data_IF_679177326493
#
_entry.id   IF_679177326493
#
_cell.length_a   1.000
_cell.length_b   1.000
_cell.length_c   1.000
_cell.angle_alpha   90.00
_cell.angle_beta   90.00
_cell.angle_gamma   90.00
#
_symmetry.space_group_name_H-M   'P 1'
#
loop_
_entity.id
_entity.type
_entity.pdbx_description
1 polymer ?
#
# COMPACT_ATOMS: atom_id res chain seq x y z
N UNK A 1 55.12 -8.08 -74.88
CA UNK A 1 55.00 -8.94 -74.24
C UNK A 1 55.27 -9.36 -72.70
N UNK A 2 54.47 -8.95 -71.82
CA UNK A 2 55.21 -8.95 -70.02
C UNK A 2 56.16 -8.39 -69.45
N UNK A 3 55.92 -7.06 -69.07
CA UNK A 3 56.62 -6.37 -68.36
C UNK A 3 55.92 -6.39 -66.81
N UNK A 4 57.25 -7.08 -66.43
CA UNK A 4 57.50 -6.79 -64.89
C UNK A 4 57.70 -5.41 -64.31
N UNK A 5 56.54 -4.98 -63.81
CA UNK A 5 56.76 -3.43 -62.92
C UNK A 5 57.40 -3.98 -61.31
N UNK A 6 58.60 -3.37 -61.14
CA UNK A 6 58.78 -3.06 -59.89
C UNK A 6 58.23 -2.13 -58.61
N UNK A 7 57.54 -2.51 -57.59
CA UNK A 7 57.16 -1.87 -56.61
C UNK A 7 58.25 -0.68 -56.22
N UNK A 8 57.82 0.42 -56.24
CA UNK A 8 58.27 1.94 -55.60
C UNK A 8 58.37 1.85 -54.47
N UNK A 9 59.50 2.16 -53.42
CA UNK A 9 60.02 2.23 -51.88
C UNK A 9 59.81 3.95 -51.80
N UNK A 10 58.70 3.77 -51.69
CA UNK A 10 58.64 5.44 -50.98
C UNK A 10 58.19 5.31 -49.20
N UNK A 11 59.58 5.20 -48.13
CA UNK A 11 59.41 5.78 -46.92
C UNK A 11 58.85 7.32 -47.08
N UNK A 12 57.84 7.85 -46.18
CA UNK A 12 57.68 9.49 -46.26
C UNK A 12 58.82 9.60 -45.09
N UNK A 13 59.55 10.83 -45.61
CA UNK A 13 60.44 12.02 -44.76
C UNK A 13 58.81 12.53 -43.89
N UNK A 14 60.01 12.62 -41.93
CA UNK A 14 59.02 13.28 -41.62
C UNK A 14 59.20 14.71 -41.46
N UNK A 15 60.12 15.31 -42.28
CA UNK A 15 60.90 16.55 -41.95
C UNK A 15 59.80 17.58 -42.71
N UNK A 16 59.10 17.46 -43.74
CA UNK A 16 58.33 18.37 -44.66
C UNK A 16 56.39 18.47 -44.20
N UNK A 17 56.52 19.69 -43.85
CA UNK A 17 55.08 20.06 -43.75
C UNK A 17 54.63 20.67 -44.83
N UNK A 18 53.43 20.47 -45.32
CA UNK A 18 53.08 21.98 -46.26
C UNK A 18 52.38 22.80 -45.71
N UNK A 19 52.60 24.00 -45.73
CA UNK A 19 52.08 25.52 -45.42
C UNK A 19 50.83 25.35 -46.53
N UNK A 20 50.28 26.18 -46.18
CA UNK A 20 48.85 27.06 -46.87
C UNK A 20 47.95 26.07 -47.21
N UNK A 21 46.98 26.04 -46.71
CA UNK A 21 45.71 25.54 -46.97
C UNK A 21 44.71 26.35 -45.82
N UNK A 22 44.28 27.79 -45.52
CA UNK A 22 43.87 28.33 -45.24
C UNK A 22 42.72 28.72 -46.22
N UNK A 23 41.40 28.12 -46.62
CA UNK A 23 40.14 28.36 -47.29
C UNK A 23 39.52 27.11 -47.77
N UNK A 24 39.10 26.44 -46.43
CA UNK A 24 37.57 25.87 -47.05
C UNK A 24 36.42 25.83 -45.93
N UNK A 25 35.17 26.21 -46.52
CA UNK A 25 34.11 26.78 -45.65
C UNK A 25 33.75 25.73 -44.59
N UNK A 26 33.26 26.69 -43.68
CA UNK A 26 33.03 25.57 -42.42
C UNK A 26 31.46 24.63 -42.38
N UNK A 27 31.36 23.62 -43.07
CA UNK A 27 30.63 22.61 -43.24
C UNK A 27 30.76 21.57 -42.68
N UNK A 28 31.46 21.00 -41.72
CA UNK A 28 31.09 20.15 -40.91
C UNK A 28 29.83 20.09 -39.86
N UNK A 29 28.72 20.12 -40.23
CA UNK A 29 27.38 19.50 -39.18
C UNK A 29 27.75 18.12 -38.77
N UNK A 30 27.97 18.64 -37.41
CA UNK A 30 27.89 17.65 -36.21
C UNK A 30 26.98 16.90 -36.15
N UNK A 31 25.94 16.67 -37.65
CA UNK A 31 24.82 15.82 -37.46
C UNK A 31 24.50 14.22 -37.79
N UNK A 32 25.64 13.89 -37.34
CA UNK A 32 25.46 11.87 -37.40
C UNK A 32 26.00 11.56 -36.21
N UNK A 33 26.02 12.16 -35.28
CA UNK A 33 26.19 10.31 -34.27
C UNK A 33 24.98 9.84 -34.75
N UNK A 34 25.03 9.30 -35.27
CA UNK A 34 24.40 7.79 -35.71
C UNK A 34 24.79 7.13 -34.87
N UNK A 35 23.57 6.76 -33.96
CA UNK A 35 23.32 6.76 -32.41
C UNK A 35 23.03 4.97 -32.79
N UNK A 36 24.35 4.32 -33.45
CA UNK A 36 23.79 2.83 -33.59
C UNK A 36 23.15 2.24 -32.32
N UNK A 37 21.93 2.31 -32.25
CA UNK A 37 20.60 1.24 -30.90
C UNK A 37 20.82 0.01 -32.30
N UNK A 38 22.03 -0.47 -32.11
CA UNK A 38 22.76 -2.08 -32.55
C UNK A 38 21.74 -2.83 -31.51
N UNK A 39 20.46 -3.62 -31.82
CA UNK A 39 20.21 -4.01 -30.81
C UNK A 39 20.57 -5.03 -30.40
N UNK A 40 21.13 -4.70 -28.86
CA UNK A 40 21.97 -5.33 -27.64
C UNK A 40 20.80 -6.64 -27.80
N UNK A 41 21.72 -7.90 -28.22
CA UNK A 41 20.82 -9.08 -27.99
C UNK A 41 21.40 -9.42 -27.00
N UNK A 42 20.29 -9.52 -25.65
CA UNK A 42 20.75 -9.75 -24.37
C UNK A 42 20.97 -10.60 -24.61
N UNK A 43 22.50 -11.79 -24.20
CA UNK A 43 22.53 -13.54 -23.61
C UNK A 43 21.25 -13.56 -22.62
N UNK A 44 20.64 -14.75 -23.25
CA UNK A 44 19.85 -15.10 -22.22
C UNK A 44 19.84 -15.70 -20.85
N UNK A 45 19.00 -15.02 -20.20
CA UNK A 45 19.20 -14.85 -18.10
C UNK A 45 19.87 -13.85 -18.01
N UNK A 46 20.42 -13.20 -18.38
CA UNK A 46 21.41 -11.78 -18.01
C UNK A 46 20.40 -10.99 -17.61
N UNK A 47 20.51 -10.58 -16.24
CA UNK A 47 20.45 -9.87 -14.75
C UNK A 47 18.90 -10.52 -14.07
N UNK A 48 18.30 -12.01 -14.29
CA UNK A 48 17.51 -12.62 -14.11
C UNK A 48 17.17 -12.51 -13.17
N UNK A 49 17.80 -12.95 -11.97
CA UNK A 49 17.75 -12.38 -10.48
C UNK A 49 17.55 -11.23 -10.05
N UNK A 50 18.56 -9.88 -10.28
CA UNK A 50 17.99 -8.88 -10.18
C UNK A 50 16.71 -8.25 -10.41
N UNK A 51 16.19 -8.96 -12.32
CA UNK A 51 14.61 -8.25 -12.02
C UNK A 51 14.00 -8.66 -11.36
N UNK A 52 14.13 -10.32 -10.97
CA UNK A 52 13.04 -11.13 -10.49
C UNK A 52 12.99 -10.68 -9.29
N UNK A 53 13.91 -10.65 -8.27
CA UNK A 53 14.41 -9.81 -6.52
C UNK A 53 13.38 -8.60 -6.64
N UNK A 54 13.49 -7.61 -8.02
CA UNK A 54 13.02 -6.34 -7.95
C UNK A 54 11.52 -6.13 -8.37
N UNK A 55 11.20 -7.51 -8.98
CA UNK A 55 9.71 -7.86 -9.17
C UNK A 55 9.00 -8.41 -8.03
N UNK A 56 9.65 -8.90 -7.21
CA UNK A 56 9.11 -9.66 -6.06
C UNK A 56 9.36 -9.05 -4.76
N UNK A 57 9.97 -7.94 -4.89
CA UNK A 57 9.70 -6.41 -4.14
C UNK A 57 8.59 -5.83 -4.43
N UNK A 58 8.57 -5.57 -5.37
CA UNK A 58 7.67 -4.71 -5.80
C UNK A 58 6.20 -5.23 -5.63
N UNK A 59 5.96 -6.25 -5.97
CA UNK A 59 4.68 -6.92 -5.49
C UNK A 59 4.54 -7.06 -4.26
N UNK A 60 5.68 -7.49 -3.34
CA UNK A 60 5.30 -7.24 -1.86
C UNK A 60 4.53 -6.16 -1.39
N UNK A 61 5.50 -4.77 -1.73
CA UNK A 61 4.47 -3.22 -1.46
C UNK A 61 3.07 -3.31 -2.38
N UNK A 62 2.97 -3.29 -3.46
CA UNK A 62 1.69 -3.53 -4.28
C UNK A 62 1.16 -4.42 -3.32
N UNK A 63 1.21 -5.92 -3.08
CA UNK A 63 -0.05 -5.98 -2.02
C UNK A 63 -0.38 -5.79 -0.90
N UNK A 64 0.87 -4.86 -0.32
CA UNK A 64 0.69 -4.56 1.20
C UNK A 64 -0.39 -3.33 1.05
N UNK A 65 0.21 -2.38 -0.05
CA UNK A 65 -0.85 -1.46 -0.54
C UNK A 65 -2.08 -1.58 -0.78
N UNK A 66 -2.54 -2.83 -1.37
CA UNK A 66 -3.49 -3.45 -1.72
C UNK A 66 -4.40 -3.85 -0.31
N UNK A 67 -3.79 -4.71 0.60
CA UNK A 67 -4.78 -4.40 1.72
C UNK A 67 -4.44 -3.56 2.54
N UNK A 68 -3.70 -2.35 2.76
CA UNK A 68 -4.14 -1.29 3.27
C UNK A 68 -5.15 -0.70 2.86
N UNK A 69 -5.39 -0.46 1.59
CA UNK A 69 -6.39 -0.41 0.92
C UNK A 69 -7.90 -0.48 1.26
N UNK A 70 -7.98 -1.88 1.10
CA UNK A 70 -8.90 -2.78 1.69
C UNK A 70 -9.65 -2.34 3.00
N UNK A 71 -8.61 -2.10 3.93
CA UNK A 71 -9.17 -1.84 5.21
C UNK A 71 -9.30 -0.17 5.13
N UNK A 72 -8.83 0.80 4.43
CA UNK A 72 -9.46 2.35 3.67
C UNK A 72 -11.13 2.35 3.45
N UNK A 73 -11.48 1.04 2.75
CA UNK A 73 -12.78 0.72 1.90
C UNK A 73 -13.63 0.43 3.04
N UNK A 74 -13.45 -0.02 4.49
CA UNK A 74 -14.24 -0.65 5.14
C UNK A 74 -14.71 0.62 5.83
N UNK A 75 -13.65 1.85 6.54
CA UNK A 75 -14.18 3.46 7.02
C UNK A 75 -15.04 3.59 6.14
N UNK A 76 -15.13 3.27 5.08
CA UNK A 76 -16.57 4.67 4.16
C UNK A 76 -18.14 3.90 4.49
N UNK A 77 -18.70 5.19 4.99
CA UNK A 77 -20.39 4.65 4.97
C UNK A 77 -21.15 4.38 3.81
N UNK A 78 -21.35 3.17 4.25
CA UNK A 78 -21.71 3.10 2.86
C UNK A 78 -24.12 3.32 3.37
N UNK A 79 -24.31 3.60 1.94
CA UNK A 79 -25.71 4.31 1.60
C UNK A 79 -26.85 3.26 1.47
N UNK A 80 -27.73 3.10 2.77
CA UNK A 80 -28.57 2.44 3.68
C UNK A 80 -29.85 2.37 2.89
N UNK A 81 -30.44 1.47 1.90
CA UNK A 81 -31.51 1.57 1.56
C UNK A 81 -32.80 1.09 2.39
N UNK A 82 -32.71 0.42 2.97
CA UNK A 82 -34.11 -0.32 4.23
C UNK A 82 -32.81 -0.66 5.36
N UNK A 83 -34.45 -0.46 6.71
CA UNK A 83 -33.80 -1.02 7.83
C UNK A 83 -34.90 -2.14 8.53
N UNK A 84 -33.96 -3.06 9.19
CA UNK A 84 -34.84 -4.28 9.25
C UNK A 84 -34.96 -4.18 10.75
N UNK A 85 -35.76 -4.49 10.93
CA UNK A 85 -36.80 -4.28 12.37
C UNK A 85 -37.58 -6.02 13.17
N UNK A 86 -36.35 -6.24 14.04
CA UNK A 86 -37.09 -7.30 14.68
C UNK A 86 -38.18 -7.05 15.43
N UNK A 87 -39.25 -7.55 15.68
CA UNK A 87 -40.34 -7.51 16.15
C UNK A 87 -40.69 -8.89 16.75
N UNK A 88 -40.87 -8.83 18.63
CA UNK A 88 -40.86 -10.02 19.29
C UNK A 88 -42.23 -10.77 19.30
N UNK A 89 -43.07 -11.02 18.07
CA UNK A 89 -44.16 -11.47 17.52
C UNK A 89 -44.20 -11.65 16.54
N UNK A 90 -45.45 -12.85 16.31
CA UNK A 90 -45.13 -13.44 14.55
C UNK A 90 -45.70 -11.92 13.70
N UNK A 91 -45.18 -12.33 12.58
CA UNK A 91 -45.30 -11.42 12.03
C UNK A 91 -46.86 -11.67 11.19
N UNK A 92 -48.03 -12.04 11.26
CA UNK A 92 -49.19 -12.47 10.30
C UNK A 92 -50.00 -11.63 10.59
N UNK A 93 -49.82 -10.11 11.25
CA UNK A 93 -50.46 -8.97 11.29
C UNK A 93 -49.56 -8.23 10.39
N UNK A 94 -48.98 -8.47 9.64
CA UNK A 94 -48.07 -7.19 9.16
C UNK A 94 -47.89 -7.67 7.69
N UNK A 95 -48.36 -6.30 7.01
CA UNK A 95 -48.45 -6.85 5.40
C UNK A 95 -47.73 -5.55 4.96
N UNK A 96 -47.09 -6.04 3.67
CA UNK A 96 -46.42 -4.96 3.03
C UNK A 96 -46.80 -4.06 2.32
N UNK A 97 -46.01 -3.08 2.35
CA UNK A 97 -46.68 -1.31 1.72
C UNK A 97 -47.40 -0.89 2.85
N UNK A 98 -47.62 -1.41 4.45
CA UNK A 98 -48.14 -0.76 5.45
C UNK A 98 -47.56 0.29 6.00
N UNK A 99 -47.80 1.51 6.52
CA UNK A 99 -47.51 2.21 7.13
C UNK A 99 -47.15 1.74 8.93
N UNK A 100 -45.39 2.28 8.93
CA UNK A 100 -45.15 2.04 10.23
C UNK A 100 -45.12 3.14 11.27
N UNK A 101 -45.63 3.68 12.14
CA UNK A 101 -44.99 4.39 13.70
C UNK A 101 -44.38 3.85 14.17
N UNK A 102 -43.07 4.87 13.90
CA UNK A 102 -41.87 4.11 14.96
C UNK A 102 -41.92 5.00 16.67
N UNK A 103 -42.00 4.27 17.53
CA UNK A 103 -42.53 5.03 19.13
C UNK A 103 -41.64 4.96 19.52
N UNK A 104 -40.88 5.98 20.90
CA UNK A 104 -40.29 5.63 21.70
C UNK A 104 -40.84 4.89 23.31
N UNK A 105 -40.60 5.12 24.03
CA UNK A 105 -40.95 4.88 25.64
C UNK A 105 -40.18 4.90 26.81
N UNK A 106 -40.79 5.93 27.52
CA UNK A 106 -39.45 5.86 28.93
C UNK A 106 -39.84 4.67 29.59
N UNK A 107 -40.83 3.73 29.37
CA UNK A 107 -40.56 2.40 30.06
C UNK A 107 -39.48 1.15 29.28
N UNK A 108 -38.73 2.00 28.60
CA UNK A 108 -38.21 0.89 27.61
C UNK A 108 -38.64 0.02 27.11
N UNK A 109 -37.65 -1.54 27.30
CA UNK A 109 -38.26 -2.80 26.41
C UNK A 109 -40.10 -3.27 27.22
N UNK A 110 -40.42 -2.48 28.36
CA UNK A 110 -42.08 -2.92 28.85
C UNK A 110 -42.54 -1.64 28.46
N UNK A 111 -42.50 -0.98 27.09
CA UNK A 111 -43.34 -0.20 26.48
C UNK A 111 -44.72 -0.97 26.14
N UNK A 112 -45.37 0.13 26.32
CA UNK A 112 -47.18 -0.29 26.51
C UNK A 112 -47.79 0.91 25.35
N UNK A 113 -48.72 0.53 24.48
CA UNK A 113 -49.63 1.33 23.86
C UNK A 113 -49.53 2.62 23.94
N UNK A 114 -50.22 2.77 25.52
CA UNK A 114 -50.06 4.22 26.45
C UNK A 114 -49.09 5.08 26.61
N UNK A 115 -48.22 4.32 27.08
CA UNK A 115 -47.12 4.59 27.45
C UNK A 115 -45.69 5.04 26.25
N UNK A 116 -46.28 4.93 24.71
CA UNK A 116 -45.29 4.96 23.71
C UNK A 116 -46.00 6.28 22.65
N UNK A 117 -44.64 7.34 22.50
CA UNK A 117 -44.70 8.63 21.97
C UNK A 117 -43.83 8.30 20.15
N UNK A 118 -44.79 8.69 19.29
CA UNK A 118 -44.42 8.64 18.09
C UNK A 118 -42.88 9.49 17.89
N UNK A 119 -42.48 8.75 17.32
CA UNK A 119 -40.76 9.60 16.87
C UNK A 119 -40.42 9.36 15.96
N UNK A 120 -41.80 8.90 14.81
CA UNK A 120 -40.80 8.86 13.18
C UNK A 120 -42.21 7.45 12.44
N UNK A 121 -41.27 7.88 11.29
CA UNK A 121 -42.89 6.79 10.01
C UNK A 121 -41.49 6.17 9.20
N UNK A 122 -42.09 4.99 9.06
CA UNK A 122 -41.59 4.05 8.06
C UNK A 122 -42.26 2.93 6.93
N UNK A 123 -42.36 2.39 6.20
CA UNK A 123 -43.32 1.85 5.44
C UNK A 123 -42.77 0.62 5.35
N UNK A 124 -43.44 -0.81 5.91
CA UNK A 124 -43.45 -2.03 5.67
C UNK A 124 -43.00 -2.54 4.15
N UNK A 125 -41.57 -2.72 3.58
CA UNK A 125 -41.47 -3.15 2.33
C UNK A 125 -41.72 -4.39 2.19
N UNK A 126 -41.42 -5.75 2.89
CA UNK A 126 -41.59 -7.26 3.35
C UNK A 126 -41.14 -7.57 4.85
N UNK A 127 -41.75 -8.68 4.75
CA UNK A 127 -41.49 -9.50 5.69
C UNK A 127 -40.16 -10.54 5.75
N UNK A 128 -39.17 -10.73 5.88
CA UNK A 128 -37.72 -11.02 5.78
C UNK A 128 -37.78 -12.55 6.31
N UNK A 129 -38.40 -12.59 7.62
CA UNK A 129 -38.57 -14.25 8.27
C UNK A 129 -40.07 -13.81 9.48
N UNK A 130 -40.79 -14.67 9.57
CA UNK A 130 -41.86 -14.90 10.58
C UNK A 130 -41.57 -16.29 11.24
N UNK A 131 -40.82 -16.24 12.32
CA UNK A 131 -40.96 -16.94 13.17
C UNK A 131 -41.84 -16.73 14.72
N UNK A 132 -42.31 -17.89 15.32
CA UNK A 132 -43.01 -18.15 16.61
C UNK A 132 -43.10 -17.09 17.68
N UNK A 133 -41.76 -16.66 17.88
CA UNK A 133 -41.29 -15.92 19.10
C UNK A 133 -40.94 -14.06 18.24
N UNK A 134 -39.91 -14.25 17.37
CA UNK A 134 -39.56 -13.07 16.45
C UNK A 134 -39.56 -12.99 14.96
N UNK A 135 -39.81 -11.96 14.54
CA UNK A 135 -40.53 -11.77 12.83
C UNK A 135 -39.55 -10.92 13.00
N UNK A 136 -38.99 -10.92 11.25
CA UNK A 136 -37.77 -9.58 10.75
C UNK A 136 -38.85 -8.95 9.96
N UNK A 137 -39.04 -7.63 10.02
CA UNK A 137 -39.56 -6.78 8.75
C UNK A 137 -38.31 -5.85 8.31
N UNK A 138 -38.47 -5.57 6.75
CA UNK A 138 -37.83 -4.75 6.32
C UNK A 138 -38.63 -3.42 6.29
N UNK A 139 -38.18 -2.25 6.65
CA UNK A 139 -38.55 -0.90 6.71
C UNK A 139 -37.67 0.19 5.21
N UNK A 140 -38.93 0.82 4.41
CA UNK A 140 -38.24 1.56 4.06
C UNK A 140 -39.23 2.99 3.96
N UNK A 141 -38.28 4.19 3.64
CA UNK A 141 -38.63 5.26 3.54
C UNK A 141 -38.51 5.90 4.96
N UNK A 142 -37.66 4.96 6.03
CA UNK A 142 -37.68 5.91 7.83
C UNK A 142 -37.08 7.13 7.83
N UNK A 143 -38.10 7.84 8.69
CA UNK A 143 -38.15 9.32 9.00
C UNK A 143 -38.32 9.48 10.13
N UNK A 144 -37.72 9.85 11.10
CA UNK A 144 -37.21 10.27 12.19
C UNK A 144 -37.53 11.71 12.21
N UNK A 145 -38.47 12.52 13.50
CA UNK A 145 -38.92 13.39 13.98
C UNK A 145 -37.63 13.95 14.14
N UNK A 146 -37.00 15.53 14.06
CA UNK A 146 -35.95 16.40 14.44
C UNK A 146 -36.01 16.26 15.92
N UNK A 147 -34.62 15.37 16.41
CA UNK A 147 -33.63 15.77 17.61
C UNK A 147 -33.89 13.88 17.79
N UNK A 148 -34.68 12.83 17.19
CA UNK A 148 -34.32 11.65 17.81
C UNK A 148 -33.59 10.54 17.14
N UNK A 149 -33.46 9.25 17.33
CA UNK A 149 -32.58 8.40 17.13
C UNK A 149 -32.99 7.17 17.02
N UNK A 150 -32.58 6.46 15.81
CA UNK A 150 -33.04 5.22 15.76
C UNK A 150 -32.76 4.59 16.95
N UNK A 151 -31.90 4.32 17.46
CA UNK A 151 -31.73 4.19 19.26
C UNK A 151 -33.18 4.18 19.71
N UNK A 152 -33.86 5.16 20.16
CA UNK A 152 -34.37 5.42 20.89
C UNK A 152 -35.87 4.75 20.54
N UNK A 153 -36.08 3.83 19.13
CA UNK A 153 -37.23 2.99 18.57
C UNK A 153 -37.40 1.89 19.20
N UNK A 154 -38.56 1.82 20.28
CA UNK A 154 -38.33 0.83 21.42
C UNK A 154 -39.98 -0.15 20.58
N UNK A 155 -40.73 0.38 19.69
CA UNK A 155 -41.31 -0.30 19.53
C UNK A 155 -42.08 0.17 17.88
N UNK A 156 -42.97 -0.63 17.64
CA UNK A 156 -43.75 -0.10 16.32
C UNK A 156 -45.12 -0.11 15.80
N UNK A 157 -45.91 0.67 15.42
CA UNK A 157 -47.12 0.61 15.41
C UNK A 157 -47.08 0.30 13.70
N UNK A 158 -47.46 -0.97 13.28
CA UNK A 158 -47.86 -0.92 12.07
C UNK A 158 -49.63 -1.11 11.76
N UNK A 159 -49.60 -0.07 10.62
CA UNK A 159 -51.25 0.11 10.08
C UNK A 159 -51.54 1.26 10.92
N UNK A 160 -53.12 1.85 10.47
CA UNK A 160 -53.34 2.47 11.07
C UNK A 160 -53.07 3.98 11.88
N UNK A 161 -52.88 4.50 12.32
CA UNK A 161 -52.26 5.59 13.37
C UNK A 161 -53.32 5.07 14.68
N UNK A 162 -54.48 4.83 14.31
CA UNK A 162 -55.26 4.72 15.88
C UNK A 162 -55.47 3.16 15.82
N UNK A 163 -55.59 2.04 15.21
CA UNK A 163 -55.69 0.53 15.16
C UNK A 163 -54.68 0.11 14.62
N UNK A 164 -53.86 0.31 14.39
CA UNK A 164 -52.79 -0.35 14.01
C UNK A 164 -52.44 -1.32 15.00
N UNK A 165 -51.33 -2.25 14.75
CA UNK A 165 -50.92 -3.16 15.21
C UNK A 165 -49.67 -2.71 16.00
N UNK A 166 -49.64 -3.00 17.60
CA UNK A 166 -48.74 -2.74 18.41
C UNK A 166 -47.85 -3.78 18.40
N UNK A 167 -46.02 -3.43 18.14
CA UNK A 167 -45.15 -4.89 18.44
C UNK A 167 -44.08 -3.74 19.15
N UNK A 168 -43.18 -4.87 20.13
CA UNK A 168 -41.77 -4.69 20.69
C UNK A 168 -41.32 -4.64 19.79
N UNK A 169 -40.30 -4.13 19.16
CA UNK A 169 -38.40 -4.04 18.79
C UNK A 169 -37.73 -4.48 19.33
N UNK A 170 -37.06 -5.55 18.92
CA UNK A 170 -36.06 -6.04 19.84
C UNK A 170 -34.92 -5.41 19.02
N UNK A 171 -34.47 -5.18 17.98
CA UNK A 171 -33.24 -4.54 17.07
C UNK A 171 -33.63 -4.14 15.77
N UNK A 172 -32.89 -3.07 15.51
CA UNK A 172 -32.94 -2.03 14.04
C UNK A 172 -31.43 -2.12 13.69
N UNK A 173 -31.23 -2.66 12.82
CA UNK A 173 -30.43 -2.99 12.14
C UNK A 173 -30.36 -2.52 10.36
N UNK A 174 -29.84 -1.44 10.55
CA UNK A 174 -29.33 -1.24 8.59
C UNK A 174 -28.85 -2.13 7.19
N UNK A 175 -29.95 -2.22 6.54
CA UNK A 175 -29.61 -3.26 4.80
C UNK A 175 -28.59 -2.16 4.34
N UNK A 176 -27.90 -2.88 3.86
CA UNK A 176 -26.52 -1.72 3.26
C UNK A 176 -27.03 -2.07 1.63
N UNK A 177 -26.88 -0.87 0.64
CA UNK A 177 -27.07 -1.06 -0.96
C UNK A 177 -26.29 -1.99 -1.41
N UNK A 178 -25.61 -2.33 -1.23
CA UNK A 178 -24.61 -3.62 -1.45
C UNK A 178 -24.00 -3.88 -0.41
N UNK A 179 -23.37 -5.43 -0.72
CA UNK A 179 -21.98 -5.44 0.11
C UNK A 179 -20.49 -4.85 0.13
N UNK A 180 -20.20 -4.02 1.15
CA UNK A 180 -18.59 -3.81 1.19
C UNK A 180 -17.96 -4.60 1.13
N UNK A 181 -17.91 -5.81 1.06
CA UNK A 181 -16.63 -6.71 0.20
C UNK A 181 -16.81 -6.65 -1.10
N UNK A 182 -17.83 -6.43 -2.33
CA UNK A 182 -17.44 -6.55 -3.05
C UNK A 182 -16.40 -5.26 -3.79
N UNK A 183 -16.85 -4.08 -3.07
CA UNK A 183 -16.55 -2.78 -3.25
C UNK A 183 -15.08 -2.54 -3.29
N UNK A 184 -14.87 -3.10 -2.08
CA UNK A 184 -13.29 -3.41 -0.98
C UNK A 184 -12.59 -4.33 -1.95
N UNK A 185 -13.16 -5.63 -2.98
CA UNK A 185 -12.63 -6.68 -3.62
C UNK A 185 -11.98 -5.75 -4.95
N UNK A 186 -12.72 -4.72 -5.91
CA UNK A 186 -12.64 -4.40 -6.70
C UNK A 186 -11.58 -3.23 -6.50
N UNK A 187 -11.36 -2.43 -5.41
CA UNK A 187 -10.92 -1.26 -5.16
C UNK A 187 -9.39 -2.17 -5.19
N UNK A 188 -9.38 -2.96 -4.18
CA UNK A 188 -7.79 -3.78 -3.95
C UNK A 188 -7.42 -4.36 -5.16
N UNK A 189 -8.39 -5.32 -5.59
CA UNK A 189 -7.73 -5.97 -6.91
C UNK A 189 -7.64 -5.10 -8.03
N UNK A 190 -8.12 -3.99 -8.40
CA UNK A 190 -7.46 -3.05 -9.15
C UNK A 190 -6.63 -2.63 -8.99
N UNK A 191 -5.96 -1.97 -7.69
CA UNK A 191 -4.89 -1.53 -7.31
C UNK A 191 -3.37 -2.53 -7.19
N UNK A 192 -4.11 -3.95 -6.77
CA UNK A 192 -2.92 -4.80 -7.72
C UNK A 192 -2.96 -5.26 -8.81
N UNK A 193 -4.10 -5.35 -9.55
CA UNK A 193 -3.75 -5.63 -11.58
C UNK A 193 -3.12 -4.47 -11.84
N UNK A 194 -3.09 -3.26 -11.38
CA UNK A 194 -2.36 -2.05 -12.29
C UNK A 194 -0.89 -2.05 -11.01
N UNK A 195 -0.38 -2.48 -10.31
CA UNK A 195 0.80 -2.36 -9.57
C UNK A 195 1.34 -3.91 -10.46
N UNK A 196 0.64 -5.03 -11.07
CA UNK A 196 0.71 -6.23 -12.14
C UNK A 196 1.76 -5.19 -12.96
N UNK A 197 1.22 -4.73 -13.97
CA UNK A 197 0.61 -4.36 -15.07
C UNK A 197 2.37 -2.99 -14.69
N UNK A 198 2.16 -2.24 -13.88
CA UNK A 198 3.25 -1.55 -13.68
C UNK A 198 4.97 -2.07 -13.21
N UNK A 199 4.68 -3.25 -13.05
CA UNK A 199 5.91 -4.63 -12.32
C UNK A 199 6.17 -5.29 -13.72
N UNK A 200 5.71 -5.25 -14.93
CA UNK A 200 5.64 -5.76 -16.37
C UNK A 200 6.14 -4.77 -16.96
N UNK A 201 5.67 -3.72 -16.79
CA UNK A 201 6.54 -2.14 -17.88
C UNK A 201 7.15 -2.18 -17.35
N UNK A 202 7.92 -1.76 -15.90
CA UNK A 202 9.41 -1.35 -15.37
C UNK A 202 10.22 -2.46 -15.98
N UNK A 203 10.07 -3.96 -15.06
CA UNK A 203 11.11 -4.30 -15.03
C UNK A 203 11.10 -5.44 -16.83
N UNK A 204 9.79 -5.47 -17.44
CA UNK A 204 10.18 -6.12 -18.68
C UNK A 204 10.30 -5.56 -19.81
N UNK A 205 9.19 -4.47 -20.11
CA UNK A 205 8.84 -3.84 -21.35
C UNK A 205 9.79 -2.70 -21.50
N UNK A 206 9.86 -2.07 -20.33
CA UNK A 206 11.01 -1.14 -20.27
C UNK A 206 12.48 -0.50 -20.42
N UNK A 207 13.33 -0.67 -21.95
CA UNK A 207 14.44 -1.06 -21.94
C UNK A 207 15.32 -0.60 -21.00
N UNK A 208 15.57 1.26 -21.17
CA UNK A 208 16.09 1.69 -20.12
C UNK A 208 16.51 1.06 -19.04
N UNK A 209 15.40 0.33 -18.29
CA UNK A 209 15.03 0.17 -16.68
C UNK A 209 15.90 -1.20 -16.63
N UNK A 210 15.53 -1.89 -17.50
CA UNK A 210 15.85 -3.62 -18.24
C UNK A 210 17.52 -3.46 -18.04
N UNK A 211 18.04 -2.55 -18.88
CA UNK A 211 19.74 -2.14 -19.20
C UNK A 211 20.41 -1.52 -17.78
N UNK A 212 19.30 -0.73 -16.86
CA UNK A 212 20.00 -0.44 -15.59
C UNK A 212 20.21 -1.62 -14.65
N UNK A 213 19.00 -2.48 -14.70
CA UNK A 213 19.37 -3.92 -13.66
C UNK A 213 20.25 -4.36 -14.16
N UNK A 214 20.29 -4.88 -15.18
CA UNK A 214 21.52 -5.49 -15.57
C UNK A 214 22.91 -5.23 -15.33
N UNK A 215 23.18 -3.68 -15.66
CA UNK A 215 23.95 -3.19 -15.08
C UNK A 215 24.44 -3.34 -13.93
N UNK A 216 23.46 -3.44 -12.89
CA UNK A 216 23.63 -3.81 -11.21
C UNK A 216 24.14 -4.75 -11.31
N UNK A 217 23.13 -6.02 -12.12
CA UNK A 217 23.70 -6.98 -11.74
C UNK A 217 25.30 -7.55 -11.86
N UNK A 218 25.79 -7.29 -13.41
CA UNK A 218 27.19 -7.02 -13.72
C UNK A 218 27.94 -6.49 -12.81
N UNK A 219 27.60 -4.74 -12.14
CA UNK A 219 28.42 -4.73 -10.63
C UNK A 219 28.68 -5.30 -10.15
N UNK A 220 27.51 -5.60 -9.24
CA UNK A 220 27.80 -6.45 -8.44
C UNK A 220 28.41 -7.76 -8.15
N UNK A 221 28.52 -8.39 -9.62
CA UNK A 221 29.03 -9.92 -9.26
C UNK A 221 30.78 -9.70 -9.77
N UNK A 222 31.13 -7.98 -9.95
CA UNK A 222 32.63 -7.88 -9.86
C UNK A 222 33.24 -7.83 -8.46
N UNK A 223 31.94 -7.58 -7.13
CA UNK A 223 32.44 -7.59 -5.95
C UNK A 223 33.16 -8.96 -5.55
N UNK A 224 34.03 -9.12 -5.38
CA UNK A 224 34.47 -10.20 -4.39
C UNK A 224 33.92 -10.32 -2.83
N UNK A 225 33.43 -11.38 -2.34
CA UNK A 225 32.43 -10.87 -1.25
C UNK A 225 33.64 -11.75 -0.20
N UNK A 226 34.31 -10.68 0.76
CA UNK A 226 35.07 -10.75 1.80
C UNK A 226 34.59 -11.99 2.38
N UNK A 227 35.97 -13.38 2.15
CA UNK A 227 35.44 -14.86 2.90
C UNK A 227 35.65 -14.53 4.72
N UNK A 228 35.21 -15.30 5.08
CA UNK A 228 34.73 -15.64 6.99
C UNK A 228 36.16 -15.19 7.62
N UNK A 229 37.21 -15.29 7.04
CA UNK A 229 38.11 -15.29 7.75
C UNK A 229 39.01 -13.88 7.49
N UNK A 230 38.52 -13.32 6.20
CA UNK A 230 39.19 -11.77 6.39
C UNK A 230 38.64 -10.87 6.33
N UNK A 231 36.45 -11.40 7.26
CA UNK A 231 36.03 -10.88 8.16
C UNK A 231 36.49 -10.59 9.15
N UNK A 232 36.59 -11.71 10.10
CA UNK A 232 37.34 -12.22 10.75
C UNK A 232 38.99 -11.47 11.17
N UNK A 233 39.85 -11.43 10.82
CA UNK A 233 41.36 -10.91 9.94
C UNK A 233 41.16 -9.17 10.30
N UNK A 234 39.86 -8.74 9.66
CA UNK A 234 39.71 -7.19 9.48
C UNK A 234 38.85 -6.69 10.91
N UNK A 235 37.97 -7.69 11.66
CA UNK A 235 37.32 -7.10 12.54
C UNK A 235 38.44 -7.37 13.85
N UNK A 236 39.27 -8.40 14.20
CA UNK A 236 40.25 -8.24 15.25
C UNK A 236 40.78 -7.16 15.27
N UNK A 237 41.38 -6.73 14.11
CA UNK A 237 42.61 -5.54 13.91
C UNK A 237 41.88 -4.82 14.52
N UNK A 238 40.78 -4.13 14.46
CA UNK A 238 39.69 -2.91 15.11
C UNK A 238 39.57 -3.08 16.23
N UNK A 239 38.85 -4.22 16.79
CA UNK A 239 39.05 -5.16 18.56
C UNK A 239 40.27 -4.57 19.27
N UNK A 240 40.74 -4.74 18.36
CA UNK A 240 42.09 -4.90 19.39
C UNK A 240 42.94 -3.42 19.64
N UNK A 241 42.70 -2.64 18.28
CA UNK A 241 43.37 -0.98 18.37
C UNK A 241 42.18 -0.38 19.51
N UNK A 242 40.90 -1.32 19.51
CA UNK A 242 39.80 -0.28 20.65
C UNK A 242 40.40 -0.43 21.77
N UNK A 243 40.18 -2.07 22.31
CA UNK A 243 41.41 -2.21 23.26
C UNK A 243 42.99 -1.54 23.96
N UNK A 244 43.53 -1.54 23.23
CA UNK A 244 44.94 -0.67 23.03
C UNK A 244 44.79 1.06 23.41
N UNK A 245 43.39 1.49 22.99
CA UNK A 245 43.42 3.17 23.24
C UNK A 245 42.68 2.80 24.35
N UNK A 246 41.48 2.16 24.62
CA UNK A 246 40.95 1.71 26.05
C UNK A 246 41.42 1.37 27.07
N UNK A 247 43.29 0.37 27.15
CA UNK A 247 44.01 0.42 28.04
C UNK A 247 44.99 1.64 28.03
N UNK A 248 44.76 2.34 26.96
CA UNK A 248 45.94 3.41 27.37
C UNK A 248 45.16 4.66 27.86
N UNK A 249 43.68 4.99 27.82
CA UNK A 249 42.54 6.36 28.58
C UNK A 249 43.05 5.66 30.11
N UNK A 250 42.62 4.02 30.16
CA UNK A 250 42.29 3.92 31.69
C UNK A 250 43.74 4.06 32.42
N UNK A 251 45.21 3.65 31.77
CA UNK A 251 46.55 4.40 32.58
C UNK A 251 46.41 5.63 32.73
N UNK A 252 46.06 6.66 32.02
CA UNK A 252 46.14 7.87 32.00
C UNK A 252 44.86 7.94 33.10
N UNK A 253 44.18 7.53 33.03
CA UNK A 253 42.90 8.77 34.16
C UNK A 253 43.36 7.82 35.63
N UNK A 254 44.41 6.43 35.75
CA UNK A 254 44.76 6.07 36.55
C UNK A 254 45.91 7.08 37.36
N UNK A 255 46.66 7.50 36.35
CA UNK A 255 47.79 8.47 36.29
C UNK A 255 47.15 9.46 36.57
N UNK A 256 45.88 10.18 36.48
CA UNK A 256 45.31 11.52 37.19
C UNK A 256 44.59 11.41 38.26
N UNK A 257 43.94 10.21 38.57
CA UNK A 257 43.46 10.08 39.51
C UNK A 257 44.03 9.83 40.94
N UNK A 258 45.44 9.31 40.98
CA UNK A 258 46.93 9.45 42.07
C UNK A 258 47.31 10.82 42.06
N UNK A 259 47.73 11.06 41.08
CA UNK A 259 48.24 12.96 40.95
C UNK A 259 46.97 13.47 41.57
N UNK A 260 45.57 13.78 41.46
CA UNK A 260 44.92 14.37 42.06
C UNK A 260 44.21 14.03 43.31
N UNK A 261 44.35 12.89 43.73
CA UNK A 261 44.56 12.68 45.14
C UNK A 261 45.68 13.24 46.02
N UNK A 262 46.94 12.97 45.50
CA UNK A 262 48.08 13.59 46.08
C UNK A 262 48.49 14.79 46.59
N UNK A 263 47.52 15.83 45.33
CA UNK A 263 47.54 17.31 45.64
C UNK A 263 46.07 17.40 46.77
N UNK A 264 45.75 16.13 46.92
CA UNK A 264 44.21 16.22 48.04
C UNK A 264 42.86 17.20 47.49
N UNK A 265 42.63 17.16 45.91
CA UNK A 265 41.73 17.57 45.26
C UNK A 265 40.79 16.85 45.44
N UNK A 266 40.98 15.20 45.33
CA UNK A 266 39.72 14.07 45.39
C UNK A 266 40.07 13.46 46.62
N UNK A 267 38.83 13.58 47.33
CA UNK A 267 38.74 12.12 48.48
C UNK A 267 39.33 10.68 48.24
N UNK A 268 40.34 10.22 48.99
CA UNK A 268 40.47 8.96 48.84
C UNK A 268 39.35 7.87 49.53
N UNK A 269 38.60 7.34 48.46
CA UNK A 269 37.89 5.97 48.74
C UNK A 269 38.67 5.09 48.99
#
# INVERSE_FOLDING_TARGET
MFTMASPPNDIPDPSNGPEGQDNLPALVTDATRTASHGAMIYKPGQGYWVRVLTAVAILGLVLSGAAWLWKQVEALPVPLVAHTLTINEPADRVQPGAAVALLSSPAGRNATPETSQKIGSATVARVVGSGDKRSVIEVTGLALDPGHRLAEVVAARVGPEESGAFFQIGSTTGVPKFQIVWVQAAVAGSAALAGLLFIYWLVGRRQRSVDFLIATDAEMKKVNWSTRKNIIDSTIVVVSACFLIAGFLFIIDLLFKTIFQAIGVLESI
#
